data_IF_582816469497
#
_entry.id   IF_582816469497
#
_cell.length_a   1.000
_cell.length_b   1.000
_cell.length_c   1.000
_cell.angle_alpha   90.00
_cell.angle_beta   90.00
_cell.angle_gamma   90.00
#
_symmetry.space_group_name_H-M   'P 1'
#
loop_
_entity.id
_entity.type
_entity.pdbx_description
1 polymer ?
#
# COMPACT_ATOMS: atom_id res chain seq x y z
N UNK A 1 0.50 38.76 -1.84
CA UNK A 1 0.07 37.34 -1.28
C UNK A 1 0.63 37.12 -0.03
N UNK A 2 0.45 36.18 1.23
CA UNK A 2 1.35 35.73 2.31
C UNK A 2 2.05 34.83 1.76
N UNK A 3 3.36 34.34 1.88
CA UNK A 3 3.98 33.68 1.59
C UNK A 3 3.74 32.20 2.79
N UNK A 4 2.72 31.16 2.19
CA UNK A 4 2.93 30.13 2.96
C UNK A 4 3.84 30.00 3.72
N UNK A 5 3.87 29.35 4.63
CA UNK A 5 5.67 29.24 5.55
C UNK A 5 5.58 28.02 5.30
N UNK A 6 6.76 27.24 5.39
CA UNK A 6 7.37 26.05 4.62
C UNK A 6 6.82 24.95 5.85
N UNK A 7 6.49 25.41 7.09
CA UNK A 7 5.67 24.51 8.17
C UNK A 7 4.07 24.15 7.57
N UNK A 8 3.74 25.24 7.16
CA UNK A 8 2.34 24.60 6.82
C UNK A 8 2.41 23.98 5.11
N UNK A 9 2.95 24.64 4.14
CA UNK A 9 3.36 23.98 3.00
C UNK A 9 3.31 22.49 3.14
N UNK A 10 4.27 22.08 3.93
CA UNK A 10 4.70 20.48 4.42
C UNK A 10 3.62 20.02 5.09
N UNK A 11 2.54 20.41 6.14
CA UNK A 11 1.40 19.75 6.66
C UNK A 11 0.42 19.85 5.50
N UNK A 12 0.25 20.45 4.79
CA UNK A 12 -0.56 20.27 3.28
C UNK A 12 -0.21 19.29 2.67
N UNK A 13 1.10 19.19 1.99
CA UNK A 13 1.41 18.42 1.58
C UNK A 13 1.42 16.66 2.59
N UNK A 14 1.54 16.23 3.38
CA UNK A 14 1.72 15.21 4.42
C UNK A 14 -0.08 14.85 4.03
N UNK A 15 -0.85 15.67 4.40
CA UNK A 15 -2.96 15.67 4.52
C UNK A 15 -2.72 15.34 3.25
N UNK A 16 -2.25 15.73 1.84
CA UNK A 16 -2.58 15.94 0.48
C UNK A 16 -1.75 13.65 0.49
N UNK A 17 -0.85 13.26 0.90
CA UNK A 17 -0.01 11.54 0.80
C UNK A 17 -1.56 11.18 1.95
N UNK A 18 -1.50 11.40 3.13
CA UNK A 18 -2.51 10.59 3.93
C UNK A 18 -3.84 10.34 3.16
N UNK A 19 -4.22 11.40 2.46
CA UNK A 19 -5.59 11.12 1.95
C UNK A 19 -5.75 10.45 0.86
N UNK A 20 -4.57 10.32 -0.05
CA UNK A 20 -4.54 9.71 -1.34
C UNK A 20 -4.29 8.41 -0.84
N UNK A 21 -3.29 8.05 0.42
CA UNK A 21 -3.52 6.55 0.69
C UNK A 21 -4.72 5.94 0.91
N UNK A 22 -5.39 6.97 1.70
CA UNK A 22 -6.85 6.17 2.12
C UNK A 22 -7.91 5.90 1.15
N UNK A 23 -7.46 7.11 -0.29
CA UNK A 23 -7.97 6.54 -1.61
C UNK A 23 -8.00 5.20 -1.73
N UNK A 24 -6.04 5.25 -2.35
CA UNK A 24 -5.55 4.25 -3.12
C UNK A 24 -6.42 2.89 -2.15
N UNK A 25 -6.22 2.88 -0.88
CA UNK A 25 -6.51 1.84 0.01
C UNK A 25 -7.88 1.00 -0.53
N UNK A 26 -8.94 2.30 0.26
CA UNK A 26 -10.24 1.94 0.19
C UNK A 26 -11.18 1.89 -0.87
N UNK A 27 -10.63 3.02 -1.87
CA UNK A 27 -11.48 2.81 -3.38
C UNK A 27 -10.77 2.49 -4.35
N UNK A 28 -9.47 2.28 -4.54
CA UNK A 28 -8.68 1.79 -5.59
C UNK A 28 -7.83 3.25 -6.64
N UNK A 29 -7.13 2.37 -7.12
CA UNK A 29 -6.31 2.96 -8.14
C UNK A 29 -7.00 4.03 -9.07
N UNK A 30 -8.04 3.65 -9.65
CA UNK A 30 -9.16 4.17 -10.39
C UNK A 30 -9.56 5.83 -10.03
N UNK A 31 -9.51 5.57 -8.19
CA UNK A 31 -10.19 6.62 -7.74
C UNK A 31 -9.46 7.38 -7.49
N UNK A 32 -7.90 7.12 -7.14
CA UNK A 32 -7.36 8.42 -7.04
C UNK A 32 -6.67 9.33 -8.26
N UNK A 33 -7.20 10.02 -7.77
CA UNK A 33 -6.92 11.79 -8.85
C UNK A 33 -6.68 12.54 -7.89
N UNK A 34 -5.95 13.72 -8.81
CA UNK A 34 -6.19 15.01 -8.13
C UNK A 34 -7.20 15.81 -7.74
N UNK A 35 -8.41 15.21 -8.62
CA UNK A 35 -9.51 15.79 -8.31
C UNK A 35 -10.11 15.71 -7.13
N UNK A 36 -10.46 13.83 -7.52
CA UNK A 36 -11.20 13.54 -5.68
C UNK A 36 -9.95 13.93 -4.54
N UNK A 37 -8.71 14.26 -4.60
CA UNK A 37 -8.02 13.98 -3.53
C UNK A 37 -8.18 15.43 -2.81
N UNK A 38 -8.49 16.51 -4.33
CA UNK A 38 -8.92 18.05 -3.76
C UNK A 38 -9.98 18.15 -3.06
N UNK A 39 -10.82 17.21 -3.16
CA UNK A 39 -12.50 17.40 -3.26
C UNK A 39 -12.05 16.90 -1.57
N UNK A 40 -11.54 15.60 -1.30
CA UNK A 40 -11.52 15.02 0.35
C UNK A 40 -10.90 15.88 0.99
N UNK A 41 -9.58 16.42 0.30
CA UNK A 41 -8.43 17.30 1.03
C UNK A 41 -9.08 18.82 1.77
N UNK A 42 -10.28 19.21 1.04
CA UNK A 42 -10.46 20.50 0.74
C UNK A 42 -9.59 21.74 0.14
N UNK A 43 -8.47 21.25 -0.35
CA UNK A 43 -7.46 22.00 -1.51
C UNK A 43 -7.52 22.20 -2.60
N UNK A 44 -7.77 23.00 -3.09
CA UNK A 44 -7.98 23.39 -4.29
C UNK A 44 -6.97 22.45 -5.46
N UNK A 45 -7.60 22.16 -6.68
CA UNK A 45 -6.99 21.10 -7.74
C UNK A 45 -5.58 21.84 -8.31
N UNK A 46 -5.94 22.92 -8.05
CA UNK A 46 -4.21 24.05 -8.49
C UNK A 46 -3.28 23.51 -7.03
N UNK A 47 -3.57 23.66 -6.01
CA UNK A 47 -2.91 23.72 -4.91
C UNK A 47 -2.45 22.19 -4.69
N UNK A 48 -3.04 21.01 -4.68
CA UNK A 48 -2.41 19.85 -4.95
C UNK A 48 -1.43 19.66 -6.36
N UNK A 49 -1.88 20.31 -7.60
CA UNK A 49 -1.08 20.14 -8.71
C UNK A 49 0.47 21.26 -8.19
N UNK A 50 0.19 21.91 -7.07
CA UNK A 50 1.35 22.71 -6.65
C UNK A 50 2.59 21.87 -5.58
N UNK A 51 2.38 20.73 -5.16
CA UNK A 51 2.79 19.55 -4.46
C UNK A 51 3.07 18.40 -4.90
N UNK A 52 2.32 17.59 -5.94
CA UNK A 52 2.30 16.93 -6.84
C UNK A 52 2.37 17.32 -8.46
N UNK A 53 3.18 16.73 -9.39
CA UNK A 53 3.09 17.00 -11.09
C UNK A 53 2.07 16.25 -11.17
N UNK A 54 2.59 15.06 -10.74
CA UNK A 54 2.58 13.82 -11.73
C UNK A 54 1.80 12.58 -10.62
N UNK A 55 1.29 11.66 -11.05
CA UNK A 55 0.83 10.69 -10.23
C UNK A 55 1.49 9.64 -9.89
N UNK A 56 2.72 9.45 -10.82
CA UNK A 56 3.71 8.47 -10.25
C UNK A 56 4.89 9.51 -9.06
N UNK A 57 4.59 10.20 -9.08
CA UNK A 57 5.33 11.07 -7.95
C UNK A 57 4.63 10.79 -6.46
N UNK A 58 3.33 10.89 -6.69
CA UNK A 58 2.41 10.60 -5.36
C UNK A 58 2.84 9.61 -5.22
N UNK A 59 2.49 8.20 -6.53
CA UNK A 59 2.43 6.74 -5.57
C UNK A 59 4.09 6.69 -5.25
N UNK A 60 4.98 7.08 -5.71
CA UNK A 60 6.20 6.78 -4.95
C UNK A 60 6.36 7.09 -3.45
N UNK A 61 5.15 8.54 -2.75
CA UNK A 61 5.01 8.39 -1.42
C UNK A 61 4.36 7.60 -0.57
N UNK A 62 3.84 7.18 -1.64
CA UNK A 62 2.83 6.33 -0.74
C UNK A 62 2.98 4.66 -0.79
N UNK A 63 4.14 4.30 -1.67
CA UNK A 63 5.41 3.36 -1.56
C UNK A 63 5.19 2.54 -0.16
N UNK A 64 6.18 4.15 0.85
CA UNK A 64 6.45 3.57 2.21
C UNK A 64 5.34 3.19 2.61
N UNK A 65 3.98 3.63 3.35
CA UNK A 65 2.82 3.45 4.25
C UNK A 65 2.60 2.08 3.57
N UNK A 66 2.28 1.48 2.46
CA UNK A 66 2.15 0.71 1.90
C UNK A 66 2.93 -0.76 2.86
N UNK A 67 4.17 -0.48 2.33
CA UNK A 67 5.34 -1.33 2.83
C UNK A 67 5.35 -1.30 4.37
N UNK A 68 4.88 -0.23 5.37
CA UNK A 68 4.80 -0.47 6.88
C UNK A 68 3.38 -1.29 7.67
N UNK A 69 2.31 -1.05 6.71
CA UNK A 69 1.20 -2.03 6.70
C UNK A 69 1.33 -3.73 6.66
N UNK A 70 1.93 -3.61 5.82
CA UNK A 70 2.49 -5.35 4.94
C UNK A 70 3.64 -5.82 6.64
N UNK A 71 4.34 -4.87 7.22
CA UNK A 71 4.85 -4.99 8.09
C UNK A 71 4.64 -5.31 9.43
N UNK A 72 3.64 -4.23 9.63
CA UNK A 72 2.52 -4.47 10.98
C UNK A 72 1.79 -6.05 11.22
N UNK A 73 1.52 -6.33 9.35
CA UNK A 73 0.72 -7.37 9.61
C UNK A 73 0.86 -8.74 9.92
N UNK A 74 2.08 -8.79 9.63
CA UNK A 74 3.17 -9.53 9.14
C UNK A 74 4.60 -10.23 9.98
N UNK A 75 4.43 -11.67 10.22
CA UNK A 75 5.34 -12.34 11.20
C UNK A 75 6.38 -12.75 10.35
N UNK A 76 7.79 -12.31 10.45
CA UNK A 76 9.12 -12.66 9.69
C UNK A 76 9.78 -13.93 10.17
N UNK A 77 9.82 -14.46 11.11
CA UNK A 77 10.58 -14.78 12.42
C UNK A 77 10.72 -16.27 12.14
N UNK A 78 10.16 -17.14 10.66
CA UNK A 78 10.11 -18.37 10.12
C UNK A 78 9.09 -18.25 8.75
N UNK A 79 9.42 -18.78 7.80
CA UNK A 79 8.50 -19.37 6.92
C UNK A 79 6.98 -19.52 7.21
N UNK A 80 7.06 -20.76 8.64
CA UNK A 80 5.67 -20.70 8.58
C UNK A 80 4.90 -19.76 9.63
N UNK A 81 5.56 -19.07 10.29
CA UNK A 81 5.12 -17.95 11.03
C UNK A 81 4.81 -16.33 9.56
N UNK A 82 5.74 -16.68 9.06
CA UNK A 82 5.14 -15.64 7.60
C UNK A 82 3.53 -16.28 7.13
N UNK A 83 3.70 -17.70 6.64
CA UNK A 83 2.81 -18.05 5.97
C UNK A 83 1.43 -17.70 7.05
N UNK A 84 1.59 -18.42 8.26
CA UNK A 84 0.03 -18.36 9.67
C UNK A 84 -0.30 -16.67 9.58
N UNK A 85 0.73 -15.97 9.80
CA UNK A 85 0.19 -14.50 9.88
C UNK A 85 -0.31 -14.09 8.55
N UNK A 86 0.64 -14.15 7.32
CA UNK A 86 -0.43 -14.35 6.32
C UNK A 86 -1.71 -14.29 6.03
N UNK A 87 -1.76 -15.82 6.04
CA UNK A 87 -3.34 -16.84 5.97
C UNK A 87 -4.57 -15.76 6.87
N UNK A 88 -3.97 -15.52 8.35
CA UNK A 88 -4.62 -14.76 9.25
C UNK A 88 -5.23 -13.17 8.71
N UNK A 89 -3.80 -12.59 8.04
CA UNK A 89 -4.03 -11.24 7.73
C UNK A 89 -5.15 -11.36 6.54
N UNK A 90 -4.91 -12.12 5.74
CA UNK A 90 -6.20 -12.43 4.93
C UNK A 90 -7.04 -12.75 5.25
N UNK A 91 -7.88 -13.50 6.10
CA UNK A 91 -8.85 -13.64 6.30
C UNK A 91 -10.00 -13.00 7.73
N UNK A 92 -8.91 -11.81 8.58
CA UNK A 92 -9.29 -11.04 9.39
C UNK A 92 -9.40 -9.73 9.32
N UNK A 93 -8.02 -9.45 8.74
CA UNK A 93 -8.21 -7.77 8.03
C UNK A 93 -8.42 -7.17 6.96
N UNK A 94 -9.61 -6.37 7.04
CA UNK A 94 -10.37 -5.93 6.20
C UNK A 94 -9.05 -4.54 5.29
N UNK A 95 -8.04 -4.07 6.32
CA UNK A 95 -7.31 -3.05 5.80
C UNK A 95 -5.76 -4.03 5.02
N UNK A 96 -5.36 -5.24 5.23
CA UNK A 96 -4.89 -6.11 4.46
C UNK A 96 -5.22 -6.69 3.33
N UNK A 97 -6.51 -6.86 3.34
CA UNK A 97 -7.29 -7.38 2.09
C UNK A 97 -7.63 -6.59 0.98
N UNK A 98 -7.31 -4.92 1.48
CA UNK A 98 -7.13 -3.89 0.74
C UNK A 98 -6.53 -3.87 0.18
N UNK A 99 -4.95 -3.94 0.55
CA UNK A 99 -3.65 -3.41 0.40
C UNK A 99 -3.27 -4.02 -0.64
N UNK A 100 -3.74 -5.43 -0.69
CA UNK A 100 -3.46 -6.85 -1.72
C UNK A 100 -4.64 -6.40 -3.05
N UNK A 101 -5.72 -6.32 -2.96
CA UNK A 101 -6.18 -5.83 -3.88
C UNK A 101 -6.09 -4.56 -4.80
N UNK A 102 -5.89 -3.49 -3.92
CA UNK A 102 -5.88 -1.67 -4.54
C UNK A 102 -4.49 -1.65 -4.89
N UNK A 103 -3.56 -2.51 -4.24
CA UNK A 103 -2.21 -1.69 -4.07
C UNK A 103 -1.17 -2.92 -4.64
N UNK A 104 -1.85 -3.88 -5.02
CA UNK A 104 -1.30 -4.89 -5.32
C UNK A 104 0.03 -5.15 -6.87
N UNK A 105 -0.90 -4.12 -7.76
CA UNK A 105 -0.16 -3.68 -8.67
C UNK A 105 1.08 -2.67 -8.89
N UNK A 106 1.04 -1.80 -7.68
CA UNK A 106 1.80 -0.57 -7.47
C UNK A 106 2.84 -1.07 -6.96
N UNK A 107 2.81 -2.51 -5.66
CA UNK A 107 3.89 -3.20 -5.03
C UNK A 107 4.31 -4.33 -4.91
N UNK A 108 3.74 -5.36 -5.80
CA UNK A 108 3.95 -6.51 -5.98
C UNK A 108 4.61 -6.64 -7.24
N UNK A 109 5.71 -6.02 -7.24
CA UNK A 109 7.06 -5.67 -8.66
C UNK A 109 7.78 -6.87 -7.87
N UNK A 110 8.76 -7.24 -9.04
CA UNK A 110 9.49 -8.31 -8.41
C UNK A 110 10.88 -8.04 -7.60
N UNK A 111 10.60 -6.49 -7.64
CA UNK A 111 11.38 -5.93 -6.45
C UNK A 111 11.01 -6.22 -4.88
N UNK A 112 9.61 -6.08 -5.06
CA UNK A 112 8.79 -6.46 -3.73
C UNK A 112 8.51 -7.67 -3.31
N UNK A 113 8.55 -8.77 -4.56
CA UNK A 113 8.97 -9.97 -3.92
C UNK A 113 10.12 -10.15 -3.09
N UNK A 114 11.39 -9.85 -4.21
CA UNK A 114 12.68 -10.19 -3.69
C UNK A 114 13.08 -9.58 -2.39
N UNK A 115 12.37 -8.15 -2.41
CA UNK A 115 12.56 -7.92 -0.39
C UNK A 115 11.32 -8.51 0.64
N UNK A 116 10.19 -9.20 0.09
CA UNK A 116 9.76 -9.81 0.92
C UNK A 116 10.61 -11.32 1.61
N UNK A 117 10.47 -11.59 0.61
CA UNK A 117 11.81 -13.00 0.80
C UNK A 117 12.83 -12.63 1.56
N UNK A 118 13.52 -11.60 2.01
CA UNK A 118 14.73 -10.79 2.39
C UNK A 118 14.24 -10.73 3.47
N UNK A 119 12.56 -10.76 3.80
CA UNK A 119 12.72 -10.21 5.44
C UNK A 119 12.37 -11.56 5.89
N UNK A 120 11.99 -12.53 5.52
CA UNK A 120 11.47 -13.69 6.40
C UNK A 120 12.85 -14.25 6.61
N UNK A 121 12.99 -14.90 7.63
CA UNK A 121 14.30 -15.51 8.32
C UNK A 121 13.93 -16.98 7.75
N UNK A 122 14.79 -18.00 7.62
CA UNK A 122 14.62 -19.16 6.96
C UNK A 122 15.42 -19.77 5.76
N UNK A 123 15.52 -21.37 5.64
CA UNK A 123 16.08 -21.58 4.35
C UNK A 123 15.61 -20.62 3.17
N UNK A 124 16.49 -20.78 1.37
CA UNK A 124 16.03 -19.89 0.66
C UNK A 124 14.42 -20.14 -0.12
N UNK A 125 14.72 -22.17 -0.44
CA UNK A 125 14.06 -22.06 -1.22
C UNK A 125 12.64 -22.41 -0.78
N UNK A 126 12.74 -22.82 1.35
CA UNK A 126 11.61 -22.76 1.80
C UNK A 126 10.62 -21.44 1.70
N UNK A 127 11.27 -20.02 1.72
CA UNK A 127 11.02 -18.84 1.96
C UNK A 127 10.44 -18.72 0.89
N UNK A 128 11.10 -18.74 -0.26
CA UNK A 128 10.35 -18.80 -1.59
C UNK A 128 8.93 -19.56 -1.54
N UNK A 129 8.76 -20.76 -1.37
CA UNK A 129 7.96 -21.76 -1.62
C UNK A 129 6.58 -21.09 -1.19
N UNK A 130 6.66 -20.68 0.44
CA UNK A 130 5.64 -19.78 1.41
C UNK A 130 5.29 -18.94 0.92
N UNK A 131 6.35 -17.75 0.46
CA UNK A 131 6.11 -16.61 -0.23
C UNK A 131 4.96 -16.84 -1.64
N UNK A 132 5.04 -17.91 -2.47
CA UNK A 132 4.07 -18.10 -3.68
C UNK A 132 2.73 -19.00 -2.96
N UNK A 133 2.79 -19.99 -1.78
CA UNK A 133 1.97 -20.25 -1.25
C UNK A 133 0.60 -19.12 -0.83
N UNK A 134 1.26 -17.89 0.49
CA UNK A 134 1.11 -17.43 0.53
C UNK A 134 0.04 -16.34 -0.48
N UNK A 135 0.66 -15.94 -1.97
CA UNK A 135 0.01 -14.98 -2.95
C UNK A 135 -1.01 -15.78 -3.49
N UNK A 136 -0.53 -17.32 -3.92
CA UNK A 136 -1.61 -18.55 -4.17
C UNK A 136 -3.05 -18.17 -2.88
N UNK A 137 -3.01 -18.53 -2.52
CA UNK A 137 -4.04 -18.20 -1.15
C UNK A 137 -4.54 -16.70 -1.09
N UNK A 138 -3.99 -15.70 -1.38
CA UNK A 138 -4.39 -14.15 -1.09
C UNK A 138 -5.34 -14.52 -2.70
N UNK A 139 -4.87 -14.57 -3.56
CA UNK A 139 -5.49 -14.49 -5.25
C UNK A 139 -6.70 -15.77 -5.20
N UNK A 140 -7.02 -16.64 -4.33
CA UNK A 140 -8.03 -17.62 -4.10
C UNK A 140 -9.05 -16.83 -2.83
N UNK A 141 -8.62 -16.13 -2.15
CA UNK A 141 -9.69 -15.44 -1.11
C UNK A 141 -10.05 -14.06 -1.52
N UNK A 142 -9.35 -13.29 -2.23
CA UNK A 142 -9.77 -11.83 -2.11
C UNK A 142 -9.68 -11.59 -3.61
N UNK A 143 -9.06 -12.02 -4.78
CA UNK A 143 -9.93 -11.75 -6.14
C UNK A 143 -11.00 -12.86 -6.63
N UNK A 144 -11.51 -13.70 -5.98
CA UNK A 144 -12.58 -14.88 -6.51
C UNK A 144 -13.54 -14.22 -5.38
N UNK A 145 -14.80 -13.47 -6.52
CA UNK A 145 -16.34 -13.27 -6.42
C UNK A 145 -17.10 -14.43 -5.75
N UNK A 146 -16.86 -15.50 -6.11
CA UNK A 146 -17.23 -16.97 -6.18
C UNK A 146 -17.43 -17.99 -5.23
N UNK A 147 -16.76 -17.10 -3.68
CA UNK A 147 -17.12 -18.51 -2.79
C UNK A 147 -17.48 -17.13 -1.80
#
# INVERSE_FOLDING_TARGET
MPRVSRAVAQQTRQNIIDTSFKILLLEGYENLTFTHIAEKTGISRSGVNGHFKRKEDLLEELKPKAVELVIQSLEFSSPEDFYRSWVKAVREDRMFRNLIQNVGEIICTEKGRTRLTRLIQGDAEEVERVVYMAIGYAVVNISCSIC
#
